data_IF_192404181410
#
_entry.id   IF_192404181410
#
_cell.length_a   1.000
_cell.length_b   1.000
_cell.length_c   1.000
_cell.angle_alpha   90.00
_cell.angle_beta   90.00
_cell.angle_gamma   90.00
#
_symmetry.space_group_name_H-M   'P 1'
#
loop_
_entity.id
_entity.type
_entity.pdbx_description
1 polymer ?
#
# COMPACT_ATOMS: atom_id res chain seq x y z
N UNK A 1 6.89 11.63 6.13
CA UNK A 1 6.49 10.53 5.66
C UNK A 1 7.52 9.91 6.10
N UNK A 2 6.51 8.23 6.37
CA UNK A 2 7.24 7.26 7.06
C UNK A 2 7.81 6.23 5.42
N UNK A 3 8.75 5.81 5.23
CA UNK A 3 9.23 4.77 4.09
C UNK A 3 8.98 5.47 2.91
N UNK A 4 9.91 6.60 2.76
CA UNK A 4 9.54 7.84 1.52
C UNK A 4 10.10 7.10 0.12
N UNK A 5 10.70 6.23 0.39
CA UNK A 5 11.16 5.58 -0.95
C UNK A 5 10.33 4.18 -1.37
N UNK A 6 9.36 4.05 -0.45
CA UNK A 6 7.90 3.24 -0.73
C UNK A 6 7.14 3.59 -1.26
N UNK A 7 6.25 4.70 -0.33
CA UNK A 7 4.92 5.70 -0.58
C UNK A 7 5.12 7.28 -1.29
N UNK A 8 4.39 7.72 -1.82
CA UNK A 8 4.27 9.03 -2.43
C UNK A 8 3.04 9.61 -2.42
N UNK A 9 3.09 10.55 -3.05
CA UNK A 9 1.16 11.11 -2.72
C UNK A 9 1.01 11.27 -4.56
N UNK A 10 -0.17 11.43 -5.05
CA UNK A 10 -0.67 11.79 -6.16
C UNK A 10 -0.98 13.61 -5.85
N UNK A 11 -1.53 13.97 -7.24
CA UNK A 11 -1.69 15.15 -7.11
C UNK A 11 -2.99 15.92 -6.14
N UNK A 12 -3.53 15.21 -5.95
CA UNK A 12 -4.97 14.79 -4.80
C UNK A 12 -4.35 14.36 -3.74
N UNK A 13 -3.11 14.45 -3.11
CA UNK A 13 -2.68 13.90 -1.98
C UNK A 13 -3.08 12.43 -1.44
N UNK A 14 -3.19 12.08 -2.44
CA UNK A 14 -3.60 10.49 -2.16
C UNK A 14 -2.21 9.57 -1.90
N UNK A 15 -2.48 8.69 -0.79
CA UNK A 15 -0.96 8.08 -0.64
C UNK A 15 -0.89 6.70 -1.58
N UNK A 16 0.00 6.65 -2.37
CA UNK A 16 0.38 5.09 -3.38
C UNK A 16 1.74 4.42 -3.04
N UNK A 17 1.63 3.07 -3.35
CA UNK A 17 2.83 2.62 -3.22
C UNK A 17 3.44 2.72 -4.77
N UNK A 18 4.45 3.33 -4.96
CA UNK A 18 5.32 3.90 -5.97
C UNK A 18 5.83 2.48 -7.12
N UNK A 19 6.48 1.09 -5.65
CA UNK A 19 7.39 0.08 -6.83
C UNK A 19 6.24 -0.57 -7.87
N UNK A 20 5.32 -0.18 -7.89
CA UNK A 20 4.11 -1.06 -8.63
C UNK A 20 2.99 -0.37 -9.00
N UNK A 21 3.10 1.29 -8.82
CA UNK A 21 1.77 2.05 -9.22
C UNK A 21 0.76 1.77 -7.95
N UNK A 22 0.71 1.13 -7.03
CA UNK A 22 -0.30 0.66 -5.89
C UNK A 22 -1.44 -0.73 -6.44
N UNK A 23 -0.64 -1.15 -7.69
CA UNK A 23 -1.25 -2.57 -7.57
C UNK A 23 -1.20 -3.71 -7.19
N UNK A 24 -0.39 -3.71 -6.28
CA UNK A 24 0.07 -4.39 -4.68
C UNK A 24 0.47 -5.67 -5.91
N UNK A 25 1.06 -5.58 -7.09
CA UNK A 25 1.67 -6.85 -7.81
C UNK A 25 3.11 -7.35 -7.40
N UNK A 26 4.09 -6.10 -7.01
CA UNK A 26 5.21 -6.38 -6.96
C UNK A 26 6.13 -6.68 -5.18
N UNK A 27 6.31 -7.74 -4.84
CA UNK A 27 7.01 -8.35 -4.36
C UNK A 27 8.03 -7.43 -2.98
N UNK A 28 7.91 -7.00 -1.22
CA UNK A 28 9.03 -6.42 -0.97
C UNK A 28 9.92 -6.75 -0.98
N UNK A 29 11.30 -5.93 -1.48
CA UNK A 29 12.13 -6.23 -1.33
C UNK A 29 12.71 -6.41 0.81
N UNK A 30 13.61 -7.51 0.77
CA UNK A 30 13.62 -7.63 2.63
C UNK A 30 14.29 -6.12 3.26
N UNK A 31 14.99 -5.55 2.46
CA UNK A 31 15.45 -4.15 3.17
C UNK A 31 14.07 -3.11 3.37
N UNK A 32 13.45 -3.78 2.14
CA UNK A 32 12.16 -2.27 2.84
C UNK A 32 11.24 -3.10 3.35
N UNK A 33 11.14 -4.22 4.18
CA UNK A 33 9.84 -4.54 4.64
C UNK A 33 9.91 -4.52 6.54
N UNK A 34 11.35 -3.41 7.00
CA UNK A 34 11.00 -2.94 7.70
C UNK A 34 10.70 -1.68 7.73
N UNK A 35 10.92 -0.84 6.89
CA UNK A 35 10.45 0.46 6.27
C UNK A 35 8.96 0.51 6.27
N UNK A 36 8.34 -0.57 5.87
CA UNK A 36 7.24 -0.68 4.87
C UNK A 36 6.25 -1.01 6.47
N UNK A 37 6.65 -2.13 7.56
CA UNK A 37 5.94 -2.17 8.77
C UNK A 37 5.85 -1.03 9.54
N UNK A 38 6.55 -0.06 9.84
CA UNK A 38 6.50 0.80 10.60
C UNK A 38 5.51 1.74 9.72
N UNK A 39 5.57 2.02 8.64
CA UNK A 39 4.58 2.95 7.73
C UNK A 39 3.02 2.16 7.83
N UNK A 40 3.08 0.92 8.03
CA UNK A 40 1.75 0.13 7.86
C UNK A 40 1.57 0.23 9.35
N UNK A 41 2.25 -0.24 10.07
CA UNK A 41 1.81 -0.12 11.71
C UNK A 41 1.43 1.48 12.64
N UNK A 42 1.86 2.39 11.77
CA UNK A 42 1.63 3.95 12.59
C UNK A 42 1.07 4.62 11.17
N UNK A 43 0.26 3.92 10.00
CA UNK A 43 -1.05 4.72 9.37
C UNK A 43 -2.30 4.49 10.18
N UNK A 44 -2.33 6.30 10.81
CA UNK A 44 -3.49 6.20 11.74
C UNK A 44 -4.79 5.81 11.36
N UNK A 45 -5.15 5.33 9.91
CA UNK A 45 -6.30 5.07 9.07
C UNK A 45 -6.36 3.31 8.93
N UNK A 46 -5.06 2.73 8.85
CA UNK A 46 -5.11 1.25 8.52
C UNK A 46 -5.37 1.43 7.26
N UNK A 47 -5.03 2.32 5.86
CA UNK A 47 -4.97 2.30 4.62
C UNK A 47 -4.14 1.61 3.93
N UNK A 48 -2.86 1.50 4.33
CA UNK A 48 -1.79 0.30 4.31
C UNK A 48 -2.27 -1.00 4.62
N UNK A 49 -2.54 -1.74 3.18
CA UNK A 49 -2.40 -3.23 3.49
C UNK A 49 -1.58 -4.56 3.10
N UNK A 50 -1.12 -5.24 3.39
CA UNK A 50 -0.35 -6.44 3.12
C UNK A 50 -0.89 -7.35 2.86
N UNK A 51 0.18 -8.43 2.73
CA UNK A 51 -0.68 -9.72 1.70
C UNK A 51 0.56 -10.60 1.99
N UNK A 52 0.79 -11.82 1.36
CA UNK A 52 1.52 -12.84 1.33
C UNK A 52 1.58 -13.57 -0.18
N UNK A 53 0.23 -13.01 -0.93
CA UNK A 53 -0.28 -13.57 -2.14
C UNK A 53 -0.40 -11.73 -2.72
N UNK A 54 -0.10 -11.90 -4.33
CA UNK A 54 -0.39 -10.27 -5.07
C UNK A 54 -1.70 -9.73 -4.60
N UNK A 55 -2.16 -8.52 -4.62
CA UNK A 55 -3.76 -8.37 -3.99
C UNK A 55 -4.09 -8.41 -6.02
N UNK A 56 -5.74 -8.63 -5.85
CA UNK A 56 -6.55 -8.97 -6.66
C UNK A 56 -6.81 -7.50 -7.51
N UNK A 57 -6.34 -7.46 -8.91
CA UNK A 57 -6.79 -6.13 -9.85
C UNK A 57 -7.97 -5.92 -10.00
N UNK A 58 -8.47 -6.83 -9.65
CA UNK A 58 -10.08 -6.37 -9.84
C UNK A 58 -10.55 -5.37 -9.35
N UNK A 59 -11.24 -4.19 -9.59
CA UNK A 59 -11.50 -2.77 -8.74
C UNK A 59 -12.31 -3.79 -7.47
N UNK A 60 -12.00 -2.85 -6.71
CA UNK A 60 -13.68 -2.91 -5.11
C UNK A 60 -14.51 -2.07 -6.02
N UNK A 61 -15.10 -3.24 -6.06
CA UNK A 61 -16.77 -3.30 -5.77
C UNK A 61 -17.28 -3.29 -4.44
N UNK A 62 -17.85 -1.96 -4.01
CA UNK A 62 -18.41 -2.02 -2.65
C UNK A 62 -19.19 -3.13 -3.00
N UNK A 63 -19.36 -4.65 -2.71
CA UNK A 63 -20.47 -5.09 -2.24
C UNK A 63 -21.50 -4.29 -1.05
N UNK A 64 -22.50 -3.89 -1.76
CA UNK A 64 -23.33 -3.32 -1.12
C UNK A 64 -24.01 -4.26 0.00
N UNK A 65 -23.61 -3.62 1.28
CA UNK A 65 -24.27 -4.13 2.87
C UNK A 65 -25.65 -4.28 2.44
N UNK A 66 -25.89 -5.32 2.56
CA UNK A 66 -27.45 -5.37 3.08
C UNK A 66 -28.27 -5.83 3.84
#
# INVERSE_FOLDING_TARGET
MLAPALFDYDEAGIAYYKPDRNTGTKPLDDHAKIDFRLAYQRCPTHAIKRSDHPFNTAPFTPTKAE
#
